data_IF_484336442473
#
_entry.id   IF_484336442473
#
_cell.length_a   1.000
_cell.length_b   1.000
_cell.length_c   1.000
_cell.angle_alpha   90.00
_cell.angle_beta   90.00
_cell.angle_gamma   90.00
#
_symmetry.space_group_name_H-M   'P 1'
#
loop_
_entity.id
_entity.type
_entity.pdbx_description
1 polymer ?
#
# COMPACT_ATOMS: atom_id res chain seq x y z
N UNK A 1 8.79 10.16 -1.55
CA UNK A 1 8.91 8.52 -2.01
C UNK A 1 8.25 7.33 -0.97
N UNK A 2 8.84 7.67 0.40
CA UNK A 2 8.17 6.62 1.49
C UNK A 2 6.93 6.54 1.75
N UNK A 3 6.06 7.10 1.39
CA UNK A 3 4.65 7.08 2.22
C UNK A 3 4.40 5.80 2.55
N UNK A 4 4.10 4.69 2.18
CA UNK A 4 3.86 3.61 2.87
C UNK A 4 4.90 2.26 3.47
N UNK A 5 5.72 2.85 3.67
CA UNK A 5 7.27 2.13 3.57
C UNK A 5 6.83 1.70 5.19
N UNK A 6 7.08 0.35 6.18
CA UNK A 6 6.72 0.09 6.79
C UNK A 6 7.08 0.71 8.27
N UNK A 7 8.41 1.24 8.51
CA UNK A 7 8.86 1.75 9.14
C UNK A 7 8.57 3.62 9.29
N UNK A 8 7.56 3.84 9.71
CA UNK A 8 6.81 5.38 9.24
C UNK A 8 7.38 5.98 10.56
N UNK A 9 7.75 5.67 11.63
CA UNK A 9 8.34 6.63 12.67
C UNK A 9 10.15 6.81 12.17
N UNK A 10 10.84 6.06 11.30
CA UNK A 10 11.94 6.29 11.00
C UNK A 10 11.41 6.83 9.64
N UNK A 11 10.89 7.05 8.92
CA UNK A 11 10.61 7.98 7.57
C UNK A 11 10.18 9.50 8.19
N UNK A 12 9.17 9.31 9.29
CA UNK A 12 8.63 10.54 10.12
C UNK A 12 10.25 11.20 10.40
N UNK A 13 11.09 11.19 11.28
CA UNK A 13 12.49 11.59 11.64
C UNK A 13 13.54 11.91 10.54
N UNK A 14 13.57 11.11 9.23
CA UNK A 14 13.89 11.58 8.19
C UNK A 14 13.44 12.47 7.43
N UNK A 15 11.96 12.79 7.59
CA UNK A 15 11.31 14.10 6.54
C UNK A 15 11.14 15.56 7.74
N UNK A 16 11.47 15.49 8.86
CA UNK A 16 11.51 16.39 10.20
C UNK A 16 13.34 16.78 10.22
N UNK A 17 13.95 15.90 9.26
CA UNK A 17 15.39 16.41 9.89
C UNK A 17 15.91 17.78 9.22
N UNK A 18 17.11 18.50 9.92
CA UNK A 18 17.46 19.44 9.28
C UNK A 18 18.69 18.75 8.13
N UNK A 19 18.88 19.30 7.39
CA UNK A 19 19.39 18.75 6.27
C UNK A 19 21.03 18.23 6.40
N UNK A 20 21.81 18.95 7.27
CA UNK A 20 23.26 18.76 7.68
C UNK A 20 23.12 17.15 8.63
N UNK A 21 21.81 16.75 9.20
CA UNK A 21 21.83 15.42 9.61
C UNK A 21 21.02 14.45 8.94
N UNK A 22 20.56 14.75 7.83
CA UNK A 22 19.76 13.97 7.04
C UNK A 22 20.59 13.07 6.31
N UNK A 23 22.14 12.75 5.92
CA UNK A 23 23.34 11.90 5.51
C UNK A 23 23.23 10.71 6.52
N UNK A 24 23.19 11.50 7.71
CA UNK A 24 23.74 10.19 8.99
C UNK A 24 21.93 9.74 9.77
N UNK A 25 21.12 10.23 9.69
CA UNK A 25 19.86 9.52 9.89
C UNK A 25 19.34 8.46 8.80
N UNK A 26 19.76 9.12 7.33
CA UNK A 26 19.69 8.25 5.82
C UNK A 26 20.13 6.59 6.44
N UNK A 27 21.37 7.10 6.46
CA UNK A 27 21.99 5.85 6.93
C UNK A 27 22.11 4.87 7.99
N UNK A 28 21.26 5.64 8.54
CA UNK A 28 20.94 4.41 10.01
C UNK A 28 19.67 4.32 9.51
N UNK A 29 18.41 4.94 8.80
CA UNK A 29 17.42 4.29 8.50
C UNK A 29 17.57 2.78 7.64
N UNK A 30 19.06 3.44 6.34
CA UNK A 30 18.56 2.08 5.58
C UNK A 30 19.33 0.77 6.24
N UNK A 31 20.53 0.62 7.29
CA UNK A 31 20.73 -0.22 7.98
C UNK A 31 19.99 -0.77 8.95
N UNK A 32 18.77 -0.13 9.58
CA UNK A 32 17.93 -0.52 10.67
C UNK A 32 16.91 -1.30 9.89
N UNK A 33 16.70 -0.99 8.41
CA UNK A 33 15.48 -1.10 7.72
C UNK A 33 15.78 -2.76 6.68
N UNK A 34 17.09 -2.76 6.59
CA UNK A 34 17.93 -4.15 6.01
C UNK A 34 17.37 -5.12 6.30
N UNK A 35 16.50 -5.99 6.17
CA UNK A 35 16.60 -7.23 6.37
C UNK A 35 17.69 -8.49 6.43
N UNK A 36 18.64 -8.33 5.46
CA UNK A 36 19.53 -9.34 5.25
C UNK A 36 20.91 -8.39 5.17
N UNK A 37 21.48 -7.76 6.00
CA UNK A 37 22.95 -7.05 5.95
C UNK A 37 24.20 -8.15 5.88
N UNK A 38 24.06 -9.11 4.47
CA UNK A 38 25.36 -9.92 4.05
C UNK A 38 25.03 -9.76 2.28
N UNK A 39 23.94 -8.81 2.36
CA UNK A 39 23.67 -8.60 0.61
C UNK A 39 23.86 -7.15 0.74
N UNK A 40 24.74 -6.27 -0.29
CA UNK A 40 24.76 -4.79 -0.77
C UNK A 40 23.77 -4.09 -1.00
N UNK A 41 22.29 -4.73 -0.83
CA UNK A 41 21.04 -4.06 -1.32
C UNK A 41 20.33 -3.89 0.12
N UNK A 42 19.13 -3.30 0.08
CA UNK A 42 18.09 -3.56 0.98
C UNK A 42 17.08 -4.00 0.52
N UNK A 43 16.60 -5.13 0.71
CA UNK A 43 15.80 -5.68 0.11
C UNK A 43 14.44 -5.32 0.54
N UNK A 44 13.96 -4.51 1.88
CA UNK A 44 12.89 -4.07 2.08
C UNK A 44 12.78 -2.99 1.44
N UNK A 45 13.26 -2.25 1.02
CA UNK A 45 13.29 -0.80 0.42
C UNK A 45 13.02 -1.17 -1.40
N UNK A 46 13.69 -2.15 -1.90
CA UNK A 46 13.75 -2.82 -3.40
C UNK A 46 12.42 -3.14 -3.44
N UNK A 47 12.16 -4.67 -2.67
CA UNK A 47 10.64 -4.87 -2.32
C UNK A 47 9.46 -3.36 -2.27
N UNK A 48 9.97 -2.57 -1.40
CA UNK A 48 8.74 -1.67 -1.56
C UNK A 48 8.53 -0.75 -2.79
N UNK A 49 10.10 -0.44 -3.54
CA UNK A 49 9.79 0.33 -4.33
C UNK A 49 9.28 -0.20 -5.25
N UNK A 50 9.77 -1.86 -5.67
CA UNK A 50 9.25 -2.89 -6.85
C UNK A 50 7.45 -2.86 -6.43
N UNK A 51 6.83 -2.87 -5.55
CA UNK A 51 5.57 -2.61 -5.11
C UNK A 51 5.04 -1.29 -5.76
N UNK A 52 5.35 -0.24 -5.41
CA UNK A 52 4.94 0.95 -6.00
C UNK A 52 5.13 0.79 -7.46
N UNK A 53 6.27 0.79 -7.93
CA UNK A 53 6.22 0.35 -9.55
C UNK A 53 4.79 -0.92 -10.38
N UNK A 54 4.63 -1.85 -9.41
CA UNK A 54 3.23 -2.36 -9.96
C UNK A 54 1.99 -1.93 -9.83
N UNK A 55 2.00 -1.12 -8.35
CA UNK A 55 1.08 -0.50 -8.20
C UNK A 55 0.81 0.83 -8.92
N UNK A 56 2.10 1.75 -10.12
CA UNK A 56 1.41 2.26 -11.17
C UNK A 56 0.73 1.47 -12.25
N UNK A 57 1.74 0.56 -12.31
CA UNK A 57 1.40 -0.16 -13.45
C UNK A 57 -0.16 -0.64 -13.42
N UNK A 58 -1.07 -1.10 -12.36
CA UNK A 58 -1.89 -1.64 -12.33
C UNK A 58 -3.00 -0.79 -11.71
N UNK A 59 -2.86 -0.05 -11.21
CA UNK A 59 -4.05 0.66 -10.61
C UNK A 59 -4.19 1.67 -10.45
N UNK A 60 -3.49 2.47 -11.99
CA UNK A 60 -3.29 3.83 -12.37
C UNK A 60 -4.80 4.07 -12.77
N UNK A 61 -5.39 5.46 -12.38
CA UNK A 61 -6.69 6.25 -12.60
C UNK A 61 -6.38 7.27 -13.27
N UNK A 62 -7.43 7.95 -14.32
CA UNK A 62 -7.62 9.06 -15.19
C UNK A 62 -6.52 10.43 -14.30
N UNK A 63 -6.78 10.62 -13.01
CA UNK A 63 -6.54 11.21 -12.52
C UNK A 63 -5.29 11.42 -11.40
N UNK A 64 -5.22 10.00 -11.24
CA UNK A 64 -4.29 9.71 -9.84
C UNK A 64 -3.28 8.25 -10.60
N UNK A 65 -1.77 8.63 -10.44
CA UNK A 65 -0.78 7.65 -10.66
C UNK A 65 -1.20 6.62 -9.84
N UNK A 66 -0.94 4.85 -9.90
CA UNK A 66 -1.77 3.75 -9.28
C UNK A 66 -1.09 3.58 -7.85
N UNK A 67 -0.02 4.08 -7.34
CA UNK A 67 0.41 4.33 -5.94
C UNK A 67 -0.13 5.19 -4.93
N UNK A 68 -1.24 6.32 -5.31
CA UNK A 68 -2.06 7.11 -5.06
C UNK A 68 -3.54 6.93 -4.57
N UNK A 69 -3.85 5.32 -5.08
CA UNK A 69 -5.42 5.26 -5.25
C UNK A 69 -5.52 4.30 -4.59
N UNK A 70 -6.64 4.15 -4.00
CA UNK A 70 -6.83 3.03 -2.98
C UNK A 70 -6.27 1.82 -2.89
N UNK A 71 -6.33 1.60 -4.08
CA UNK A 71 -5.94 -0.23 -4.80
C UNK A 71 -4.69 -0.06 -4.52
N UNK A 72 -4.00 0.95 -5.10
CA UNK A 72 -1.90 0.65 -4.88
C UNK A 72 -1.48 0.82 -3.52
N UNK A 73 -2.67 2.35 -2.48
CA UNK A 73 -2.03 2.01 -1.19
C UNK A 73 -2.31 0.35 -0.49
N UNK A 74 -3.61 0.14 -1.03
CA UNK A 74 -3.55 -1.26 -0.19
C UNK A 74 -2.30 -2.67 -1.03
N UNK A 75 -2.08 -2.25 -1.87
CA UNK A 75 -1.15 -3.49 -2.86
C UNK A 75 -0.33 -3.45 -2.06
N UNK A 76 0.21 -1.92 -2.08
CA UNK A 76 1.54 -1.58 -1.37
C UNK A 76 1.92 -2.13 0.09
N UNK A 77 1.31 -1.81 0.69
CA UNK A 77 1.18 -1.96 2.25
C UNK A 77 0.70 -3.71 2.60
N UNK A 78 -0.10 -4.45 2.23
CA UNK A 78 -0.62 -5.83 2.53
C UNK A 78 -0.02 -6.95 1.11
N UNK A 79 0.47 -6.60 0.16
CA UNK A 79 0.87 -6.99 -0.65
C UNK A 79 -0.09 -7.44 -2.32
N UNK A 80 0.10 -8.36 -2.37
CA UNK A 80 -1.37 -8.90 -3.22
C UNK A 80 -2.10 -9.01 -2.51
N UNK A 81 -3.25 -9.48 -3.21
CA UNK A 81 -4.32 -10.01 -2.38
C UNK A 81 -4.67 -11.97 -2.85
N UNK A 82 -4.89 -12.47 -1.67
CA UNK A 82 -4.84 -14.26 -2.52
C UNK A 82 -6.55 -14.39 -3.25
N UNK A 83 -7.26 -13.63 -2.89
CA UNK A 83 -8.16 -13.53 -4.71
C UNK A 83 -8.85 -12.26 -4.77
N UNK A 84 -9.27 -12.09 -6.12
CA UNK A 84 -10.11 -10.79 -6.75
C UNK A 84 -10.98 -11.32 -6.89
N UNK A 85 -12.46 -10.65 -6.72
CA UNK A 85 -13.86 -10.94 -7.02
C UNK A 85 -14.23 -9.82 -7.84
N UNK A 86 -15.00 -9.83 -9.04
CA UNK A 86 -15.67 -8.22 -9.51
C UNK A 86 -16.86 -9.02 -9.43
N UNK A 87 -17.92 -7.96 -8.27
CA UNK A 87 -19.01 -7.99 -8.05
C UNK A 87 -19.72 -7.39 -9.13
N UNK A 88 -20.22 -7.75 -10.01
CA UNK A 88 -21.00 -7.52 -11.37
C UNK A 88 -22.33 -7.98 -11.02
N UNK A 89 -23.10 -7.10 -10.85
CA UNK A 89 -24.37 -7.47 -10.38
C UNK A 89 -24.95 -7.26 -11.75
N UNK A 90 -26.45 -8.46 -11.80
CA UNK A 90 -27.16 -8.81 -13.16
C UNK A 90 -27.60 -7.57 -13.74
N UNK A 91 -28.00 -6.70 -12.77
CA UNK A 91 -29.14 -5.72 -12.91
C UNK A 91 -29.17 -4.40 -12.64
N UNK A 92 -27.94 -3.87 -12.61
CA UNK A 92 -27.55 -2.46 -12.29
C UNK A 92 -26.48 -1.94 -12.45
N UNK A 93 -26.68 -0.79 -13.00
CA UNK A 93 -25.61 0.26 -13.95
C UNK A 93 -25.21 0.77 -13.01
N UNK A 94 -25.05 0.52 -11.68
CA UNK A 94 -25.31 1.52 -10.84
C UNK A 94 -23.71 1.51 -9.63
N UNK A 95 -22.87 0.61 -9.59
CA UNK A 95 -21.67 1.09 -9.42
C UNK A 95 -20.90 -0.44 -9.48
N UNK A 96 -19.71 -0.24 -10.24
CA UNK A 96 -18.73 -1.55 -10.75
C UNK A 96 -18.12 -1.68 -9.11
N UNK A 97 -18.16 -3.11 -8.83
CA UNK A 97 -17.23 -3.52 -6.89
C UNK A 97 -16.74 -4.63 -7.39
N UNK A 98 -15.21 -4.55 -6.42
CA UNK A 98 -14.32 -5.45 -7.04
C UNK A 98 -13.94 -6.02 -5.64
N UNK A 99 -14.20 -7.22 -4.68
CA UNK A 99 -13.70 -7.60 -3.86
C UNK A 99 -12.16 -7.91 -3.55
N UNK A 100 -11.59 -7.98 -2.81
CA UNK A 100 -9.87 -8.15 -2.58
C UNK A 100 -10.09 -9.23 -1.28
N UNK A 101 -9.60 -10.54 -1.09
CA UNK A 101 -9.76 -11.12 0.24
C UNK A 101 -8.17 -11.79 0.63
N UNK A 102 -8.02 -11.29 1.79
CA UNK A 102 -6.47 -11.61 2.38
C UNK A 102 -6.79 -12.62 3.39
N UNK A 103 -6.81 -13.70 3.29
CA UNK A 103 -7.40 -15.31 4.09
C UNK A 103 -6.04 -15.28 4.78
N UNK A 104 -4.64 -15.06 4.77
CA UNK A 104 -4.08 -14.99 5.93
C UNK A 104 -4.29 -13.68 7.07
N UNK A 105 -4.39 -12.60 6.59
CA UNK A 105 -4.81 -11.63 7.04
C UNK A 105 -6.53 -11.90 7.71
N UNK A 106 -7.01 -11.99 6.97
CA UNK A 106 -8.44 -12.51 7.73
C UNK A 106 -9.49 -11.34 7.43
N UNK A 107 -9.21 -11.02 6.21
CA UNK A 107 -9.56 -9.33 6.12
C UNK A 107 -9.94 -9.59 4.10
N UNK A 108 -11.22 -9.09 3.79
CA UNK A 108 -11.97 -8.63 3.00
C UNK A 108 -12.13 -7.26 2.65
N UNK A 109 -11.51 -6.68 1.73
CA UNK A 109 -11.53 -5.31 1.21
C UNK A 109 -12.47 -5.14 0.02
N UNK A 110 -13.46 -4.15 -0.19
CA UNK A 110 -14.36 -3.88 -0.95
C UNK A 110 -14.23 -2.32 -1.48
N UNK A 111 -13.65 -2.44 -2.75
CA UNK A 111 -13.23 -0.93 -3.77
C UNK A 111 -14.35 -1.15 -5.09
N UNK A 112 -15.34 0.25 -4.78
CA UNK A 112 -16.51 0.34 -5.39
C UNK A 112 -15.92 1.87 -6.27
N UNK A 113 -16.18 1.51 -7.62
CA UNK A 113 -16.15 2.77 -8.73
C UNK A 113 -17.02 3.62 -8.42
N UNK A 114 -16.62 5.03 -7.74
CA UNK A 114 -17.40 6.17 -7.20
C UNK A 114 -18.07 7.12 -8.47
N UNK A 115 -17.01 7.01 -9.74
CA UNK A 115 -17.32 7.65 -10.73
C UNK A 115 -18.02 6.86 -12.13
N UNK A 116 -17.59 6.30 -12.11
CA UNK A 116 -18.06 5.38 -13.29
C UNK A 116 -17.50 4.94 -14.40
N UNK A 117 -16.09 5.91 -14.24
CA UNK A 117 -14.93 5.80 -14.98
C UNK A 117 -13.71 5.02 -14.50
N UNK A 118 -14.25 4.20 -13.68
CA UNK A 118 -12.77 3.06 -12.99
C UNK A 118 -12.19 4.04 -11.66
N UNK A 119 -12.54 5.07 -11.14
CA UNK A 119 -12.34 5.22 -9.93
C UNK A 119 -12.37 4.66 -8.66
N UNK A 120 -11.55 3.68 -8.83
CA UNK A 120 -11.98 2.66 -7.27
C UNK A 120 -11.48 3.66 -6.09
N UNK A 121 -12.68 3.29 -4.86
CA UNK A 121 -12.00 3.62 -3.55
C UNK A 121 -13.07 2.82 -2.78
N UNK A 122 -12.01 2.10 -1.72
CA UNK A 122 -12.40 1.58 -0.85
C UNK A 122 -13.75 2.14 -0.20
N UNK A 123 -14.57 1.31 0.15
CA UNK A 123 -15.46 1.46 0.74
C UNK A 123 -15.47 1.90 2.17
N UNK A 124 -16.72 2.83 3.03
CA UNK A 124 -16.09 2.97 4.34
C UNK A 124 -15.69 1.85 5.29
N UNK A 125 -16.25 0.92 5.50
CA UNK A 125 -16.38 -0.26 6.58
C UNK A 125 -15.00 -1.13 5.89
N UNK A 126 -14.68 -0.88 4.63
CA UNK A 126 -13.47 -1.56 4.44
C UNK A 126 -11.95 -0.56 4.38
N UNK A 127 -12.38 0.27 4.47
CA UNK A 127 -11.44 1.07 5.11
C UNK A 127 -11.00 0.94 6.33
N UNK A 128 -12.30 1.19 7.10
CA UNK A 128 -11.72 0.88 8.65
C UNK A 128 -10.94 -0.46 9.16
N UNK A 129 -11.50 -1.40 8.32
CA UNK A 129 -10.60 -2.84 8.24
C UNK A 129 -9.24 -2.84 8.20
N UNK A 130 -9.23 -2.11 6.85
CA UNK A 130 -7.82 -2.15 6.24
C UNK A 130 -6.73 -1.33 7.15
N UNK A 131 -7.21 -0.09 7.98
CA UNK A 131 -6.28 0.44 9.02
C UNK A 131 -6.18 -0.37 10.39
N UNK A 132 -6.82 -1.09 10.59
CA UNK A 132 -7.11 -2.28 11.86
C UNK A 132 -5.92 -3.35 11.16
N UNK A 133 -6.21 -4.27 10.05
CA UNK A 133 -4.78 -4.77 9.51
C UNK A 133 -3.88 -4.15 9.55
N UNK A 134 -3.75 -2.99 8.67
CA UNK A 134 -2.11 -2.85 8.44
C UNK A 134 -1.58 -2.42 9.62
N UNK A 135 -2.28 -2.18 10.88
CA UNK A 135 -1.38 -1.32 12.60
C UNK A 135 -1.71 -2.83 12.98
N UNK A 136 -1.72 -3.81 12.87
CA UNK A 136 -1.83 -5.12 13.20
C UNK A 136 -0.05 -5.32 12.26
N UNK A 137 -0.29 -5.76 11.15
CA UNK A 137 0.87 -6.16 10.25
C UNK A 137 1.95 -5.52 10.90
N UNK A 138 2.40 -4.14 10.86
CA UNK A 138 3.54 -3.13 11.36
C UNK A 138 3.63 -3.54 12.28
N UNK A 139 2.74 -4.09 13.40
CA UNK A 139 3.29 -4.34 14.75
C UNK A 139 4.05 -5.43 15.19
N UNK A 140 4.11 -6.32 14.17
CA UNK A 140 4.46 -7.95 13.72
C UNK A 140 5.89 -8.37 13.28
N UNK A 141 6.16 -6.82 12.56
CA UNK A 141 7.54 -6.42 11.90
C UNK A 141 8.85 -6.01 12.56
#
# INVERSE_FOLDING_TARGET
MLRYFDRQDLVAKLRSAPPDQRPGLWRDFWKTTDPVPMTPENEALDEYFRRVQIANQRFQESADPGWLTDRGEVFITLGEPDEVVDLRGDVSRDAMTIRWNYIQLRVSLLFRDESGFGRFRLTPSSRSEYQRVLARVRRMQ
#
